data_IF_872401481038
#
_entry.id   IF_872401481038
#
_cell.length_a   1.000
_cell.length_b   1.000
_cell.length_c   1.000
_cell.angle_alpha   90.00
_cell.angle_beta   90.00
_cell.angle_gamma   90.00
#
_symmetry.space_group_name_H-M   'P 1'
#
loop_
_entity.id
_entity.type
_entity.pdbx_description
1 polymer ?
#
# COMPACT_ATOMS: atom_id res chain seq x y z
N UNK A 1 35.40 3.62 37.24
CA UNK A 1 33.77 3.75 36.96
C UNK A 1 34.31 4.56 35.47
N UNK A 2 33.75 3.48 34.49
CA UNK A 2 33.67 4.52 33.47
C UNK A 2 32.31 4.58 32.61
N UNK A 3 31.55 5.46 32.23
CA UNK A 3 30.37 6.14 32.27
C UNK A 3 30.42 4.90 30.48
N UNK A 4 29.30 4.82 30.55
CA UNK A 4 28.38 4.11 29.38
C UNK A 4 28.38 5.42 27.98
N UNK A 5 29.57 5.28 26.75
CA UNK A 5 29.08 6.41 25.72
C UNK A 5 27.84 6.20 25.32
N UNK A 6 27.12 6.91 25.15
CA UNK A 6 25.68 7.36 24.27
C UNK A 6 26.21 7.61 22.66
N UNK A 7 26.22 6.20 22.14
CA UNK A 7 26.55 6.39 20.73
C UNK A 7 25.47 6.96 19.98
N UNK A 8 25.54 8.50 19.89
CA UNK A 8 25.06 9.56 18.89
C UNK A 8 24.50 8.59 17.70
N UNK A 9 23.06 8.49 17.42
CA UNK A 9 23.12 7.67 16.13
C UNK A 9 23.35 9.25 15.07
N UNK A 10 24.42 8.66 14.09
CA UNK A 10 24.54 9.38 13.22
C UNK A 10 22.80 10.22 11.95
N UNK A 11 22.92 11.52 12.07
CA UNK A 11 22.25 12.29 11.60
C UNK A 11 21.95 11.82 9.95
N UNK A 12 23.26 11.23 9.21
CA UNK A 12 23.16 10.88 7.88
C UNK A 12 22.49 9.22 7.94
N UNK A 13 22.56 7.90 9.01
CA UNK A 13 21.29 7.14 9.07
C UNK A 13 20.31 7.51 9.47
N UNK A 14 19.78 8.74 10.33
CA UNK A 14 18.24 8.55 10.29
C UNK A 14 17.66 9.19 9.30
N UNK A 15 18.64 10.31 8.31
CA UNK A 15 17.96 10.60 7.26
C UNK A 15 17.78 9.62 6.54
N UNK A 16 18.82 8.88 6.03
CA UNK A 16 18.44 7.93 5.37
C UNK A 16 17.03 6.51 5.24
N UNK A 17 17.21 6.40 6.80
CA UNK A 17 16.34 5.52 7.39
C UNK A 17 14.95 6.07 6.59
N UNK A 18 14.71 7.15 6.78
CA UNK A 18 13.67 8.13 7.09
C UNK A 18 13.54 8.31 5.05
N UNK A 19 14.25 8.15 4.20
CA UNK A 19 14.14 8.50 2.95
C UNK A 19 14.27 7.13 2.23
N UNK A 20 14.87 6.00 2.85
CA UNK A 20 15.20 4.97 2.21
C UNK A 20 13.56 4.08 2.31
N UNK A 21 12.69 4.47 2.76
CA UNK A 21 11.07 4.07 2.70
C UNK A 21 10.19 4.91 2.27
N UNK A 22 9.33 4.49 1.10
CA UNK A 22 9.48 3.32 0.60
C UNK A 22 9.55 3.80 -1.52
N UNK A 23 9.97 5.23 -1.44
CA UNK A 23 9.85 5.87 -2.68
C UNK A 23 10.89 4.94 -3.72
N UNK A 24 11.78 4.28 -3.65
CA UNK A 24 12.29 3.28 -4.41
C UNK A 24 12.07 2.53 -5.20
N UNK A 25 10.56 1.51 -4.55
CA UNK A 25 9.30 0.75 -4.94
C UNK A 25 8.90 0.80 -6.33
N UNK A 26 8.51 2.44 -6.33
CA UNK A 26 7.76 3.15 -7.61
C UNK A 26 8.54 3.80 -8.36
N UNK A 27 9.29 4.22 -8.62
CA UNK A 27 10.18 4.99 -9.38
C UNK A 27 9.98 4.13 -10.97
N UNK A 28 9.82 2.60 -10.77
CA UNK A 28 9.59 1.92 -12.31
C UNK A 28 8.14 2.14 -12.41
N UNK A 29 7.32 2.40 -11.73
CA UNK A 29 5.93 2.52 -11.64
C UNK A 29 4.97 4.27 -12.09
N UNK A 30 6.17 5.36 -11.28
CA UNK A 30 5.73 6.58 -11.72
C UNK A 30 4.52 7.58 -13.11
N UNK A 31 4.69 6.47 -14.04
CA UNK A 31 3.94 6.44 -15.35
C UNK A 31 3.18 5.25 -15.59
N UNK A 32 2.77 4.56 -14.71
CA UNK A 32 1.82 3.52 -15.47
C UNK A 32 0.53 3.73 -15.03
N UNK A 33 -0.48 3.77 -15.26
CA UNK A 33 -1.50 3.38 -15.15
C UNK A 33 -2.07 2.72 -13.69
N UNK A 34 -2.60 3.09 -12.59
CA UNK A 34 -2.31 1.84 -11.27
C UNK A 34 -4.14 2.39 -10.50
N UNK A 35 -4.53 1.52 -10.09
CA UNK A 35 -6.02 1.34 -9.53
C UNK A 35 -5.30 1.21 -8.06
N UNK A 36 -5.52 2.40 -7.06
CA UNK A 36 -5.08 2.00 -5.64
C UNK A 36 -6.92 2.11 -5.08
N UNK A 37 -6.49 1.29 -3.90
CA UNK A 37 -7.46 1.22 -2.27
C UNK A 37 -6.48 1.37 -1.36
N UNK A 38 -7.04 2.39 -0.71
CA UNK A 38 -6.17 2.71 -0.02
C UNK A 38 -7.13 2.68 1.35
N UNK A 39 -6.45 2.13 2.48
CA UNK A 39 -7.23 2.28 3.55
C UNK A 39 -6.63 3.24 5.06
N UNK A 40 -6.60 3.68 6.31
CA UNK A 40 -6.45 4.10 7.17
C UNK A 40 -7.20 3.76 8.51
N UNK A 41 -7.12 2.81 9.31
CA UNK A 41 -7.03 2.27 10.28
C UNK A 41 -6.34 2.92 11.77
N UNK A 42 -7.56 3.39 12.66
CA UNK A 42 -7.03 3.83 14.25
C UNK A 42 -6.45 2.97 15.02
N UNK A 43 -5.72 2.80 15.42
CA UNK A 43 -5.10 2.20 16.71
C UNK A 43 -5.37 2.65 17.77
N UNK A 44 -6.27 2.06 19.09
CA UNK A 44 -6.83 2.20 20.33
C UNK A 44 -6.02 2.51 20.91
N UNK A 45 -4.40 1.44 20.92
CA UNK A 45 -3.27 1.20 21.84
C UNK A 45 -2.16 0.58 20.72
N UNK A 46 -1.54 1.73 20.42
CA UNK A 46 -0.45 1.03 19.32
C UNK A 46 0.49 0.78 19.95
N UNK A 47 1.63 0.95 21.10
CA UNK A 47 2.37 -0.28 21.27
C UNK A 47 1.79 -1.64 20.88
N UNK A 48 0.11 -1.90 21.36
CA UNK A 48 -0.08 -3.28 21.58
C UNK A 48 -0.88 -3.88 19.75
N UNK A 49 -0.85 -2.68 19.03
CA UNK A 49 -1.42 -3.48 17.73
C UNK A 49 -0.48 -2.80 16.62
N UNK A 50 0.64 -2.20 16.74
CA UNK A 50 1.26 -2.11 15.49
C UNK A 50 2.20 -3.70 15.19
N UNK A 51 2.30 -4.13 16.01
CA UNK A 51 2.71 -5.85 16.08
C UNK A 51 1.69 -7.01 15.45
N UNK A 52 0.34 -6.50 16.02
CA UNK A 52 -0.98 -7.22 15.76
C UNK A 52 -1.18 -7.23 13.91
N UNK A 53 -1.32 -5.20 13.89
CA UNK A 53 -1.50 -5.17 12.16
C UNK A 53 -0.06 -5.62 11.24
N UNK A 54 0.96 -5.86 11.77
CA UNK A 54 2.30 -6.19 11.10
C UNK A 54 2.32 -8.14 10.76
N UNK A 55 1.26 -8.70 12.22
CA UNK A 55 1.07 -9.95 11.35
C UNK A 55 -0.27 -10.45 10.42
N UNK A 56 -1.40 -8.99 10.74
CA UNK A 56 -1.88 -9.15 9.48
C UNK A 56 -2.12 -9.24 8.38
N UNK A 57 -0.55 -8.35 8.02
CA UNK A 57 -0.06 -7.90 6.73
C UNK A 57 0.39 -9.26 6.19
N UNK A 58 1.12 -9.78 7.26
CA UNK A 58 1.56 -10.99 6.92
C UNK A 58 0.64 -11.77 6.32
N UNK A 59 -0.30 -12.33 6.89
CA UNK A 59 -1.08 -13.07 6.73
C UNK A 59 -1.98 -12.91 5.29
N UNK A 60 -2.26 -11.69 5.08
CA UNK A 60 -2.55 -10.84 3.66
C UNK A 60 -1.42 -11.06 2.14
N UNK A 61 -0.16 -11.24 2.72
CA UNK A 61 0.77 -11.34 1.99
C UNK A 61 0.88 -13.02 1.36
N UNK A 62 0.41 -13.58 2.53
CA UNK A 62 -0.08 -15.23 1.81
C UNK A 62 -0.72 -15.75 1.54
N UNK A 63 -1.86 -15.06 2.26
CA UNK A 63 -3.63 -15.37 1.16
C UNK A 63 -3.07 -14.96 -0.09
N UNK A 64 -2.82 -13.57 -0.44
CA UNK A 64 -2.13 -13.51 -1.86
C UNK A 64 -1.52 -14.12 -2.66
N UNK A 65 -0.73 -15.30 -1.84
CA UNK A 65 0.66 -15.77 -2.48
C UNK A 65 1.67 -15.09 -3.03
N UNK A 66 1.67 -13.61 -2.41
CA UNK A 66 2.92 -13.10 -2.84
C UNK A 66 4.43 -14.01 -2.58
N UNK A 67 5.50 -14.27 -3.77
CA UNK A 67 6.53 -14.63 -3.67
C UNK A 67 7.02 -13.90 -2.66
N UNK A 68 8.08 -15.29 -1.77
CA UNK A 68 9.15 -14.54 -0.42
C UNK A 68 10.06 -13.52 -0.48
N UNK A 69 10.88 -13.70 -1.85
CA UNK A 69 11.57 -12.94 -2.46
C UNK A 69 10.83 -11.08 -2.79
N UNK A 70 9.87 -11.28 -3.13
CA UNK A 70 9.48 -9.94 -3.48
C UNK A 70 8.47 -9.28 -2.35
N UNK A 71 8.58 -10.16 -0.88
CA UNK A 71 8.22 -9.25 0.40
C UNK A 71 9.47 -8.72 0.92
N UNK A 72 8.68 -7.62 1.91
CA UNK A 72 9.98 -6.51 2.34
C UNK A 72 9.02 -6.25 3.47
N UNK A 73 9.64 -6.69 4.91
CA UNK A 73 8.71 -6.35 6.19
C UNK A 73 9.93 -5.66 7.09
N UNK A 74 9.36 -4.71 7.79
CA UNK A 74 10.39 -4.12 8.85
C UNK A 74 9.34 -3.53 9.97
N UNK A 75 10.05 -2.78 11.09
CA UNK A 75 9.01 -2.27 11.85
C UNK A 75 7.73 -1.77 12.05
N UNK A 76 7.90 -0.81 10.77
CA UNK A 76 6.56 0.53 10.82
C UNK A 76 6.21 0.35 9.66
N UNK A 77 6.94 -0.46 8.38
CA UNK A 77 6.74 -0.80 6.94
C UNK A 77 6.60 -2.32 6.28
N UNK A 78 5.79 -2.33 5.54
CA UNK A 78 5.77 -3.54 5.04
C UNK A 78 5.58 -3.38 3.46
N UNK A 79 5.61 -4.13 2.27
CA UNK A 79 5.58 -4.47 1.38
C UNK A 79 5.45 -5.53 0.83
N UNK A 80 4.85 -6.04 -0.26
CA UNK A 80 4.58 -7.36 -1.45
C UNK A 80 4.53 -7.17 -2.30
N UNK A 81 5.21 -7.50 -3.50
CA UNK A 81 4.62 -7.86 -5.07
C UNK A 81 4.31 -8.96 -5.72
N UNK A 82 3.25 -9.07 -6.62
CA UNK A 82 3.01 -9.93 -7.17
C UNK A 82 2.81 -9.53 -8.13
N UNK A 83 3.07 -10.61 -9.31
CA UNK A 83 2.32 -10.09 -10.61
C UNK A 83 1.84 -11.68 -11.06
N UNK A 84 0.84 -11.64 -11.85
CA UNK A 84 -0.23 -12.61 -12.27
C UNK A 84 0.50 -12.88 -13.87
N UNK A 85 -0.31 -13.74 -14.10
CA UNK A 85 0.31 -14.43 -15.68
C UNK A 85 -0.44 -13.59 -16.76
N UNK A 86 -1.46 -12.69 -16.41
CA UNK A 86 -1.55 -11.84 -17.74
C UNK A 86 -0.87 -10.63 -17.55
N UNK A 87 0.32 -10.58 -16.68
CA UNK A 87 1.36 -9.28 -16.52
C UNK A 87 0.54 -8.49 -15.67
N UNK A 88 -0.69 -8.64 -15.34
CA UNK A 88 -0.89 -7.59 -14.57
C UNK A 88 0.23 -7.87 -12.74
N UNK A 89 0.30 -6.67 -12.37
CA UNK A 89 1.01 -6.59 -10.98
C UNK A 89 0.35 -6.29 -9.71
N UNK A 90 0.48 -6.88 -8.64
CA UNK A 90 -0.76 -6.70 -7.40
C UNK A 90 0.75 -6.00 -6.99
N UNK A 91 0.29 -4.94 -5.78
CA UNK A 91 1.68 -4.04 -4.67
C UNK A 91 0.16 -3.93 -3.81
N UNK A 92 1.16 -4.71 -2.47
CA UNK A 92 0.67 -4.40 -1.36
C UNK A 92 1.48 -3.80 -0.31
N UNK A 93 0.94 -3.25 0.28
CA UNK A 93 1.81 -2.32 1.47
C UNK A 93 0.94 -1.31 2.61
N UNK A 94 1.96 -1.55 3.21
CA UNK A 94 1.03 -1.85 5.59
C UNK A 94 1.99 -0.68 5.53
N UNK A 95 2.08 0.36 6.24
CA UNK A 95 2.50 1.72 7.03
C UNK A 95 2.04 2.14 8.44
N UNK A 96 2.99 1.60 9.64
CA UNK A 96 2.94 2.17 11.01
C UNK A 96 3.01 3.16 11.27
N UNK A 97 2.18 3.98 11.03
CA UNK A 97 1.71 5.70 12.23
C UNK A 97 2.36 5.44 13.69
N UNK A 98 1.90 6.83 14.02
CA UNK A 98 1.83 7.20 15.65
C UNK A 98 0.34 6.36 16.10
N UNK A 99 -0.24 6.51 15.72
CA UNK A 99 -1.78 6.45 15.66
C UNK A 99 -2.77 6.01 15.20
N UNK A 100 -2.08 5.49 13.63
CA UNK A 100 -2.80 4.40 13.05
C UNK A 100 -2.25 3.87 11.84
N UNK A 101 -2.50 2.63 11.51
CA UNK A 101 -1.81 1.83 10.10
C UNK A 101 -2.88 2.30 9.08
N UNK A 102 -1.96 2.11 7.97
CA UNK A 102 -2.43 2.39 6.61
C UNK A 102 -1.94 0.82 5.41
N UNK A 103 -3.22 0.69 5.04
CA UNK A 103 -2.69 -0.34 3.88
C UNK A 103 -2.93 0.52 2.63
N UNK A 104 -2.27 0.16 1.15
CA UNK A 104 -2.39 0.23 0.26
C UNK A 104 -2.32 -1.05 -0.37
N UNK A 105 -3.41 -1.13 -1.36
CA UNK A 105 -3.25 -2.43 -2.82
C UNK A 105 -3.36 -1.91 -3.89
N UNK A 106 -2.14 -1.87 -4.96
CA UNK A 106 -2.30 -1.41 -6.35
C UNK A 106 -2.12 -2.07 -7.15
N UNK A 107 -3.06 -2.45 -8.46
CA UNK A 107 -3.26 -2.95 -9.04
C UNK A 107 -2.84 -2.20 -10.18
N UNK A 108 -2.05 -2.57 -11.09
CA UNK A 108 -1.29 -2.08 -12.42
C UNK A 108 -1.23 -3.50 -13.21
N UNK A 109 -2.60 -2.47 -14.46
CA UNK A 109 -2.51 -3.86 -15.62
C UNK A 109 -1.13 -3.74 -16.14
N UNK A 110 -1.13 -4.66 -16.83
CA UNK A 110 -0.66 -5.34 -18.19
C UNK A 110 -0.39 -3.74 -19.13
N UNK A 111 0.88 -3.72 -19.54
CA UNK A 111 0.54 -2.44 -21.44
C UNK A 111 -0.79 -2.80 -21.94
N UNK A 112 -1.11 -4.10 -22.32
CA UNK A 112 -1.90 -4.61 -23.33
C UNK A 112 -3.59 -4.73 -22.50
N UNK A 113 -3.90 -4.74 -21.04
CA UNK A 113 -4.87 -4.94 -20.62
C UNK A 113 -5.64 -3.05 -20.62
N UNK A 114 -6.91 -3.53 -20.20
CA UNK A 114 -7.94 -2.43 -20.10
C UNK A 114 -7.66 -0.89 -19.25
N UNK A 115 -8.15 0.25 -19.33
CA UNK A 115 -7.98 1.21 -18.41
C UNK A 115 -8.46 0.71 -17.50
N UNK A 116 -7.95 1.47 -16.31
CA UNK A 116 -8.20 1.35 -14.79
C UNK A 116 -9.55 2.31 -14.98
N UNK A 117 -10.12 2.08 -13.68
CA UNK A 117 -11.90 2.79 -13.45
C UNK A 117 -11.69 2.65 -12.04
N UNK A 118 -12.73 3.01 -11.91
CA UNK A 118 -12.91 3.33 -10.25
C UNK A 118 -13.69 1.65 -9.97
N UNK A 119 -13.76 1.48 -8.43
CA UNK A 119 -14.54 -0.15 -8.09
C UNK A 119 -14.26 -0.90 -7.46
N UNK A 120 -14.21 -2.18 -7.47
CA UNK A 120 -13.82 -3.24 -7.27
C UNK A 120 -12.47 -3.24 -8.12
N UNK A 121 -10.92 -3.78 -7.04
CA UNK A 121 -9.79 -4.14 -7.97
C UNK A 121 -9.94 -4.85 -9.34
N UNK A 122 -9.26 -4.94 -10.25
CA UNK A 122 -10.04 -5.63 -11.55
C UNK A 122 -8.40 -7.18 -11.63
N UNK A 123 -7.42 -6.86 -10.47
CA UNK A 123 -6.70 -8.08 -10.58
C UNK A 123 -6.88 -9.15 -10.76
N UNK A 124 -6.83 -10.47 -11.28
CA UNK A 124 -7.43 -11.94 -10.97
C UNK A 124 -7.11 -12.34 -9.68
N UNK A 125 -8.39 -12.91 -9.70
CA UNK A 125 -8.81 -13.97 -8.14
C UNK A 125 -8.71 -12.83 -7.12
N UNK A 126 -8.85 -11.72 -7.44
CA UNK A 126 -8.52 -10.71 -6.17
C UNK A 126 -10.29 -10.82 -5.43
N UNK A 127 -10.04 -10.87 -3.94
CA UNK A 127 -10.93 -10.96 -2.88
C UNK A 127 -9.83 -10.15 -2.01
N UNK A 128 -10.51 -8.69 -1.84
CA UNK A 128 -9.68 -8.65 -0.32
C UNK A 128 -10.71 -9.05 1.11
N UNK A 129 -9.57 -10.00 1.64
CA UNK A 129 -10.01 -10.74 2.73
C UNK A 129 -10.07 -10.78 4.35
N UNK A 130 -10.27 -8.95 4.45
CA UNK A 130 -9.63 -8.70 5.68
C UNK A 130 -10.42 -7.00 6.43
N UNK A 131 -11.28 -7.58 7.28
CA UNK A 131 -11.75 -6.91 8.63
C UNK A 131 -10.79 -6.23 9.36
N UNK A 132 -9.90 -5.06 9.31
CA UNK A 132 -8.76 -4.83 9.61
C UNK A 132 -9.01 -4.82 11.27
N UNK A 133 -8.05 -4.90 12.17
CA UNK A 133 -7.84 -4.95 13.93
C UNK A 133 -7.62 -3.50 13.73
N UNK A 134 -8.81 -2.85 14.41
CA UNK A 134 -9.18 -1.30 14.62
C UNK A 134 -10.46 -0.40 14.40
N UNK A 135 -10.66 0.70 14.20
CA UNK A 135 -11.58 1.56 13.68
C UNK A 135 -10.78 2.20 12.47
N UNK A 136 -11.79 1.86 11.14
CA UNK A 136 -11.51 2.41 9.54
C UNK A 136 -11.89 4.03 9.65
N UNK A 137 -10.98 4.74 9.56
CA UNK A 137 -11.27 6.42 9.47
C UNK A 137 -10.71 6.88 8.04
N UNK A 138 -10.39 6.05 6.91
CA UNK A 138 -10.15 6.80 5.60
C UNK A 138 -10.48 5.29 4.92
N UNK A 139 -11.00 5.84 3.79
CA UNK A 139 -11.19 4.87 2.94
C UNK A 139 -11.03 5.35 1.89
N UNK A 140 -10.47 5.15 0.51
CA UNK A 140 -10.09 6.14 -0.77
C UNK A 140 -10.10 5.02 -2.05
N UNK A 141 -10.60 5.72 -3.05
CA UNK A 141 -10.25 4.87 -4.04
C UNK A 141 -9.74 5.59 -5.39
N UNK A 142 -8.48 5.17 -5.83
CA UNK A 142 -7.79 6.02 -6.05
C UNK A 142 -7.38 5.76 -7.78
N UNK A 143 -7.85 5.85 -8.57
CA UNK A 143 -6.96 5.85 -10.01
C UNK A 143 -6.39 6.95 -10.62
N UNK A 144 -4.90 6.25 -10.90
CA UNK A 144 -3.61 7.08 -11.95
C UNK A 144 -3.67 6.78 -13.34
N UNK A 145 -3.86 7.86 -14.00
CA UNK A 145 -3.90 7.86 -15.24
C UNK A 145 -2.66 8.34 -15.73
N UNK A 146 -2.12 8.02 -16.80
CA UNK A 146 -0.81 8.68 -17.43
C UNK A 146 -1.96 9.64 -18.87
N UNK A 147 -2.95 9.19 -19.15
CA UNK A 147 -3.60 10.26 -20.12
C UNK A 147 -4.42 10.92 -19.90
N UNK A 148 -4.26 12.45 -20.36
CA UNK A 148 -5.47 13.29 -19.74
C UNK A 148 -6.34 13.00 -19.01
N UNK A 149 -6.80 13.65 -17.88
CA UNK A 149 -7.84 13.63 -17.32
C UNK A 149 -9.79 14.07 -17.93
N UNK A 150 -9.97 13.03 -17.76
CA UNK A 150 -11.69 12.46 -18.75
C UNK A 150 -12.36 14.51 -18.58
N UNK A 151 -13.10 14.63 -19.36
CA UNK A 151 -13.94 16.27 -18.92
C UNK A 151 -14.72 15.82 -18.00
N UNK A 152 -15.19 16.31 -16.83
CA UNK A 152 -16.12 16.52 -15.78
C UNK A 152 -16.97 15.62 -16.09
N UNK A 153 -17.61 15.53 -17.35
CA UNK A 153 -19.22 14.99 -17.58
C UNK A 153 -18.89 13.67 -18.13
N UNK A 154 -18.18 13.22 -18.38
CA UNK A 154 -17.40 11.55 -18.33
C UNK A 154 -16.80 11.40 -17.17
N UNK A 155 -16.16 11.55 -16.47
CA UNK A 155 -15.78 11.69 -14.88
C UNK A 155 -17.29 11.42 -14.02
N UNK A 156 -18.42 12.34 -14.27
CA UNK A 156 -19.54 11.96 -13.42
C UNK A 156 -20.06 10.58 -13.55
N UNK A 157 -19.86 9.72 -14.86
CA UNK A 157 -20.71 8.59 -14.94
C UNK A 157 -19.79 7.71 -14.21
N UNK A 158 -18.42 7.93 -13.85
CA UNK A 158 -17.89 7.07 -13.60
C UNK A 158 -17.83 6.96 -11.78
N UNK A 159 -18.59 8.09 -11.00
CA UNK A 159 -18.78 7.98 -9.46
C UNK A 159 -20.35 7.83 -9.25
N UNK A 160 -20.34 6.48 -9.10
CA UNK A 160 -21.56 5.32 -8.37
C UNK A 160 -22.15 6.67 -7.24
N UNK A 161 -22.05 7.59 -6.97
CA UNK A 161 -22.53 8.28 -5.90
C UNK A 161 -24.16 9.20 -6.44
N UNK A 162 -24.85 9.61 -5.43
CA UNK A 162 -26.05 10.67 -5.70
C UNK A 162 -25.51 11.56 -6.38
N UNK A 163 -26.09 12.09 -7.45
CA UNK A 163 -26.49 13.44 -8.16
C UNK A 163 -27.05 14.29 -7.49
#
# INVERSE_FOLDING_TARGET
MTEPETIKPNAGEIIRKLHEQPQMLWAEHLQTPAHVHYKAVRMSAPPLQRPVSRDEFRSLLDAFKVPDDAIVIHDAFGSGVKKAANGDQLIMIWQAHTEYYSYQVWHIPSPQARRVTFGPLAFPDYRFPVTPHGVEVCRLDIVLMAEPLPSSEALRLLFPGPV
#
